data_IF_340309341620
#
_entry.id   IF_340309341620
#
_cell.length_a   1.000
_cell.length_b   1.000
_cell.length_c   1.000
_cell.angle_alpha   90.00
_cell.angle_beta   90.00
_cell.angle_gamma   90.00
#
_symmetry.space_group_name_H-M   'P 1'
#
loop_
_entity.id
_entity.type
_entity.pdbx_description
1 polymer ?
#
# COMPACT_ATOMS: atom_id res chain seq x y z
N UNK A 1 36.68 5.26 67.95
CA UNK A 1 37.87 5.61 66.50
C UNK A 1 37.33 6.03 65.45
N UNK A 2 37.41 7.23 64.76
CA UNK A 2 37.41 7.64 63.99
C UNK A 2 37.57 6.99 62.71
N UNK A 3 36.65 7.28 61.78
CA UNK A 3 36.74 7.66 60.29
C UNK A 3 36.01 8.28 59.65
N UNK A 4 35.98 9.29 59.31
CA UNK A 4 34.94 9.82 57.67
C UNK A 4 35.25 9.19 56.36
N UNK A 5 34.21 8.98 55.99
CA UNK A 5 33.78 9.47 54.96
C UNK A 5 32.97 9.32 53.85
N UNK A 6 32.17 10.51 53.58
CA UNK A 6 31.92 11.03 51.73
C UNK A 6 30.25 9.84 51.36
N UNK A 7 29.54 10.46 51.39
CA UNK A 7 28.35 10.65 50.15
C UNK A 7 28.72 11.18 48.84
N UNK A 8 28.52 11.67 47.68
CA UNK A 8 26.77 11.02 47.52
C UNK A 8 26.57 10.77 46.17
N UNK A 9 25.46 10.74 46.20
CA UNK A 9 24.80 11.39 44.15
C UNK A 9 23.25 10.16 43.93
N UNK A 10 22.14 10.80 44.16
CA UNK A 10 20.92 9.98 42.98
C UNK A 10 20.85 10.17 41.50
N UNK A 11 19.57 9.06 41.76
CA UNK A 11 19.10 9.02 40.36
C UNK A 11 19.88 8.12 39.16
N UNK A 12 18.48 6.84 38.54
CA UNK A 12 17.44 7.42 38.08
C UNK A 12 16.31 6.29 37.69
N UNK A 13 15.43 5.68 38.09
CA UNK A 13 14.65 5.19 37.88
C UNK A 13 14.39 4.53 36.42
N UNK A 14 14.89 3.32 35.91
CA UNK A 14 14.45 3.03 34.11
C UNK A 14 14.43 1.50 34.36
N UNK A 15 12.51 1.20 34.71
CA UNK A 15 12.41 -0.38 33.94
C UNK A 15 12.49 -0.38 32.89
N UNK A 16 13.23 -1.50 32.25
CA UNK A 16 13.43 -1.66 31.13
C UNK A 16 12.11 -2.86 30.50
N UNK A 17 10.64 -2.57 29.79
CA UNK A 17 10.06 -3.60 29.55
C UNK A 17 10.28 -3.67 28.46
N UNK A 18 10.72 -4.84 27.92
CA UNK A 18 10.84 -5.35 26.33
C UNK A 18 9.41 -5.26 25.86
N UNK A 19 9.09 -4.33 24.85
CA UNK A 19 8.17 -4.32 23.99
C UNK A 19 8.23 -4.54 22.87
N UNK A 20 7.87 -5.06 21.12
CA UNK A 20 8.30 -5.34 20.55
C UNK A 20 8.56 -3.61 19.59
N UNK A 21 9.01 -3.20 18.94
CA UNK A 21 9.28 -1.95 18.35
C UNK A 21 7.94 -1.69 17.20
N UNK A 22 7.41 -0.84 17.72
CA UNK A 22 6.10 -0.41 17.24
C UNK A 22 6.53 1.07 16.29
N UNK A 23 7.72 1.96 16.50
CA UNK A 23 8.33 2.95 15.88
C UNK A 23 8.09 3.45 14.32
N UNK A 24 7.36 3.93 13.94
CA UNK A 24 7.57 4.40 12.19
C UNK A 24 8.66 5.05 11.99
N UNK A 25 9.64 5.41 13.54
CA UNK A 25 10.62 6.32 13.42
C UNK A 25 11.97 5.67 13.63
N UNK A 26 12.12 4.41 13.40
CA UNK A 26 13.41 3.43 13.63
C UNK A 26 13.69 2.74 12.58
N UNK A 27 13.83 3.25 11.36
CA UNK A 27 14.68 2.46 10.76
C UNK A 27 16.01 2.23 10.69
N UNK A 28 16.74 0.88 11.09
CA UNK A 28 18.22 1.31 11.32
C UNK A 28 18.73 1.32 9.73
N UNK A 29 19.92 1.91 9.69
CA UNK A 29 20.98 2.42 9.14
C UNK A 29 21.30 0.71 8.20
N UNK A 30 21.13 1.02 6.98
CA UNK A 30 22.05 0.34 6.20
C UNK A 30 22.76 0.62 4.98
N UNK A 31 23.61 1.80 5.63
CA UNK A 31 24.82 2.02 5.21
C UNK A 31 26.33 1.88 5.59
N UNK A 32 26.64 0.83 5.81
CA UNK A 32 28.03 0.44 5.64
C UNK A 32 27.99 -1.25 4.74
N UNK A 33 28.30 -1.38 4.18
CA UNK A 33 29.09 -2.62 2.95
C UNK A 33 29.27 -2.20 1.65
N UNK A 34 29.61 -0.88 1.66
CA UNK A 34 30.81 -0.82 0.15
C UNK A 34 32.33 -1.83 0.56
N UNK A 35 32.95 -2.81 -0.72
CA UNK A 35 34.05 -2.86 -0.84
C UNK A 35 34.29 -2.13 -1.92
N UNK A 36 35.50 -1.69 -1.77
CA UNK A 36 36.09 -0.79 -2.47
C UNK A 36 36.15 -1.11 -4.20
N UNK A 37 35.92 -0.48 -5.15
CA UNK A 37 36.36 -0.31 -6.92
C UNK A 37 36.93 1.25 -6.85
N UNK A 38 38.63 0.76 -7.39
CA UNK A 38 39.06 1.67 -7.59
C UNK A 38 38.58 2.06 -9.38
N UNK A 39 39.21 3.45 -9.71
CA UNK A 39 38.36 3.74 -11.21
C UNK A 39 39.11 3.39 -12.31
N UNK A 40 38.63 2.90 -13.69
CA UNK A 40 39.39 2.91 -15.11
C UNK A 40 37.87 3.08 -16.27
N UNK A 41 37.95 4.61 -16.38
CA UNK A 41 38.01 4.84 -17.78
C UNK A 41 37.40 4.16 -18.86
N UNK A 42 36.37 4.42 -19.62
CA UNK A 42 36.26 5.23 -20.99
C UNK A 42 34.75 4.92 -21.36
N UNK A 43 34.82 6.06 -21.56
CA UNK A 43 34.05 7.53 -22.43
C UNK A 43 32.69 6.30 -23.35
N UNK A 44 31.52 7.34 -24.12
CA UNK A 44 31.07 6.99 -25.10
C UNK A 44 29.48 7.70 -24.72
N UNK A 45 29.41 8.99 -25.42
CA UNK A 45 27.97 9.98 -25.73
C UNK A 45 26.74 8.75 -25.94
N UNK A 46 25.38 9.74 -26.13
CA UNK A 46 24.59 10.61 -25.54
C UNK A 46 23.37 10.02 -26.03
N UNK A 47 22.12 11.16 -25.64
CA UNK A 47 20.96 11.45 -26.20
C UNK A 47 19.96 10.28 -26.62
N UNK A 48 18.75 10.58 -26.11
CA UNK A 48 17.82 11.73 -25.92
C UNK A 48 16.59 11.32 -26.47
N UNK A 49 15.45 11.68 -25.59
CA UNK A 49 13.98 12.32 -26.23
C UNK A 49 13.31 11.25 -26.74
N UNK A 50 11.51 11.14 -26.94
CA UNK A 50 10.77 12.31 -25.82
C UNK A 50 9.54 11.59 -26.27
N UNK A 51 8.52 11.74 -25.45
CA UNK A 51 6.80 12.07 -25.57
C UNK A 51 6.12 10.81 -26.33
N UNK A 52 4.89 10.87 -25.41
CA UNK A 52 3.44 11.01 -26.05
C UNK A 52 3.14 9.51 -26.71
N UNK A 53 1.56 9.16 -26.28
CA UNK A 53 0.68 9.47 -25.57
C UNK A 53 -0.52 8.37 -26.20
N UNK A 54 -1.26 8.08 -24.59
CA UNK A 54 -2.70 8.13 -25.00
C UNK A 54 -3.57 6.50 -25.54
N UNK A 55 -4.49 6.65 -25.29
CA UNK A 55 -5.64 5.67 -25.26
C UNK A 55 -6.18 3.98 -25.18
N UNK A 56 -6.57 3.51 -24.91
CA UNK A 56 -8.16 3.63 -24.07
C UNK A 56 -9.13 2.38 -24.21
N UNK A 57 -9.81 1.74 -22.91
CA UNK A 57 -11.00 1.22 -23.25
C UNK A 57 -11.46 -0.35 -23.50
N UNK A 58 -11.95 -1.45 -23.22
CA UNK A 58 -12.43 -1.56 -22.00
C UNK A 58 -13.28 -3.05 -21.54
N UNK A 59 -14.18 -3.30 -21.43
CA UNK A 59 -14.59 -4.51 -20.69
C UNK A 59 -14.40 -5.61 -21.05
N UNK A 60 -14.79 -6.78 -20.41
CA UNK A 60 -15.91 -6.86 -19.36
C UNK A 60 -15.39 -8.79 -19.24
N UNK A 61 -15.81 -8.82 -17.54
CA UNK A 61 -16.10 -9.98 -16.93
C UNK A 61 -16.60 -11.65 -17.24
N UNK A 62 -16.05 -12.57 -16.78
CA UNK A 62 -16.40 -13.71 -16.79
C UNK A 62 -15.94 -14.54 -16.19
N UNK A 63 -16.68 -15.30 -14.51
CA UNK A 63 -16.25 -16.24 -13.80
C UNK A 63 -16.18 -17.15 -14.50
N UNK A 64 -14.62 -18.44 -13.46
CA UNK A 64 -14.70 -19.86 -13.88
C UNK A 64 -15.63 -20.30 -13.32
N UNK A 65 -16.19 -21.18 -13.95
CA UNK A 65 -16.84 -22.69 -13.31
C UNK A 65 -16.10 -23.59 -12.75
N UNK A 66 -16.25 -24.36 -11.50
CA UNK A 66 -15.85 -25.32 -10.71
C UNK A 66 -15.68 -26.53 -11.83
N UNK A 67 -14.41 -27.16 -11.95
CA UNK A 67 -14.19 -28.28 -12.27
C UNK A 67 -13.63 -29.48 -11.88
N UNK A 68 -14.35 -29.82 -10.75
CA UNK A 68 -13.96 -31.41 -10.11
C UNK A 68 -12.87 -32.38 -10.64
N UNK A 69 -11.44 -32.95 -9.69
CA UNK A 69 -10.77 -33.84 -10.30
C UNK A 69 -11.29 -35.10 -10.42
N UNK A 70 -10.74 -35.57 -11.78
CA UNK A 70 -10.81 -36.87 -12.15
C UNK A 70 -9.82 -37.63 -11.50
N UNK A 71 -9.96 -38.85 -10.94
CA UNK A 71 -8.48 -39.74 -10.17
C UNK A 71 -7.75 -40.07 -11.55
N UNK A 72 -6.64 -40.33 -11.26
CA UNK A 72 -5.21 -40.89 -11.64
C UNK A 72 -5.50 -42.66 -11.84
N UNK A 73 -5.85 -42.99 -13.10
CA UNK A 73 -5.42 -44.65 -13.01
C UNK A 73 -4.16 -44.44 -14.31
N UNK A 74 -3.27 -45.13 -13.98
CA UNK A 74 -2.01 -45.45 -14.09
C UNK A 74 -2.49 -46.65 -15.32
N UNK A 75 -2.01 -46.07 -16.25
CA UNK A 75 -1.90 -47.33 -17.71
C UNK A 75 -1.09 -47.67 -18.31
N UNK A 76 -0.07 -48.31 -18.29
CA UNK A 76 0.50 -49.10 -18.80
C UNK A 76 1.45 -48.70 -20.03
N UNK A 77 2.56 -48.86 -20.46
CA UNK A 77 2.89 -48.83 -22.02
C UNK A 77 3.01 -49.88 -23.00
N UNK A 78 2.16 -49.43 -24.24
CA UNK A 78 1.88 -50.16 -25.06
C UNK A 78 2.66 -49.27 -26.60
N UNK A 79 3.71 -49.79 -26.91
CA UNK A 79 3.92 -49.70 -28.31
C UNK A 79 2.98 -50.01 -29.55
N UNK A 80 2.36 -48.94 -30.51
CA UNK A 80 2.16 -49.03 -31.36
C UNK A 80 2.70 -47.78 -32.29
N UNK A 81 3.63 -49.00 -33.28
CA UNK A 81 4.08 -48.34 -34.27
C UNK A 81 2.95 -47.93 -35.63
N UNK A 82 3.35 -46.76 -36.06
CA UNK A 82 2.58 -46.46 -38.01
C UNK A 82 1.46 -45.52 -37.77
N UNK A 83 1.07 -44.38 -38.30
CA UNK A 83 0.54 -43.58 -38.68
C UNK A 83 1.53 -42.14 -38.71
N UNK A 84 1.99 -42.12 -39.75
CA UNK A 84 2.80 -40.45 -39.75
C UNK A 84 1.32 -39.81 -40.28
N UNK A 85 1.30 -38.65 -38.75
CA UNK A 85 0.66 -37.70 -38.90
C UNK A 85 0.80 -36.76 -39.52
N UNK A 86 0.41 -36.20 -40.77
CA UNK A 86 0.95 -35.05 -42.27
C UNK A 86 1.74 -34.11 -40.68
N UNK A 87 2.91 -33.89 -41.17
CA UNK A 87 3.39 -32.81 -40.66
C UNK A 87 3.13 -31.73 -41.34
N UNK A 88 2.47 -30.30 -40.90
CA UNK A 88 2.42 -29.23 -41.03
C UNK A 88 3.87 -28.97 -40.92
N UNK A 89 4.34 -27.86 -42.14
CA UNK A 89 5.54 -27.35 -42.30
C UNK A 89 6.22 -27.39 -40.92
N UNK A 90 6.97 -28.09 -40.38
CA UNK A 90 7.82 -27.52 -39.33
C UNK A 90 8.92 -26.32 -39.91
N UNK A 91 7.95 -25.13 -39.42
CA UNK A 91 8.94 -23.89 -40.02
C UNK A 91 10.55 -23.51 -38.12
N UNK A 92 11.21 -23.99 -39.33
CA UNK A 92 12.42 -24.29 -38.34
C UNK A 92 12.48 -23.28 -37.26
N UNK A 93 13.27 -23.33 -36.18
CA UNK A 93 13.13 -22.94 -35.24
C UNK A 93 14.47 -21.41 -35.63
N UNK A 94 14.74 -21.38 -36.55
CA UNK A 94 15.59 -20.17 -36.78
C UNK A 94 15.11 -18.64 -37.56
N UNK A 95 13.88 -19.23 -37.71
CA UNK A 95 12.91 -18.28 -38.86
C UNK A 95 12.62 -17.07 -37.43
N UNK A 96 13.26 -16.02 -38.24
CA UNK A 96 12.60 -14.12 -37.48
C UNK A 96 11.32 -14.03 -37.84
N UNK A 97 10.68 -13.58 -36.80
CA UNK A 97 9.75 -13.11 -36.63
C UNK A 97 9.88 -11.85 -36.41
N UNK A 98 9.19 -10.65 -36.95
CA UNK A 98 8.80 -9.38 -36.56
C UNK A 98 7.87 -9.05 -35.76
N UNK A 99 8.09 -8.36 -34.65
CA UNK A 99 6.47 -8.53 -33.78
C UNK A 99 5.85 -6.90 -34.20
N UNK A 100 4.55 -6.62 -33.73
CA UNK A 100 4.03 -5.99 -33.62
C UNK A 100 4.55 -4.12 -33.42
N UNK A 101 6.09 -4.85 -32.44
CA UNK A 101 6.52 -3.67 -32.32
C UNK A 101 7.41 -2.92 -32.84
N UNK A 102 7.88 -3.71 -33.70
CA UNK A 102 8.60 -3.49 -34.92
C UNK A 102 9.92 -4.51 -34.59
N UNK A 103 10.79 -4.75 -33.55
CA UNK A 103 11.09 -5.71 -33.02
C UNK A 103 11.45 -7.18 -34.16
N UNK A 104 12.69 -7.36 -34.49
CA UNK A 104 13.22 -8.86 -34.96
C UNK A 104 13.48 -10.05 -33.97
N UNK A 105 12.45 -10.99 -33.85
CA UNK A 105 12.85 -11.92 -32.24
C UNK A 105 13.30 -13.36 -33.33
N UNK A 106 13.63 -14.44 -33.08
CA UNK A 106 13.83 -15.94 -33.69
C UNK A 106 12.70 -16.56 -32.73
N UNK A 107 11.99 -17.33 -33.86
CA UNK A 107 10.87 -17.64 -33.42
C UNK A 107 10.95 -19.07 -31.75
N UNK A 108 12.48 -19.15 -31.91
CA UNK A 108 12.66 -19.61 -30.84
C UNK A 108 13.03 -19.55 -29.79
N UNK A 109 13.25 -17.75 -29.27
CA UNK A 109 13.34 -17.00 -28.25
C UNK A 109 12.01 -16.52 -27.73
N UNK A 110 10.38 -16.21 -28.90
CA UNK A 110 9.17 -16.59 -28.88
C UNK A 110 8.53 -17.71 -27.92
N UNK A 111 8.63 -18.98 -28.29
CA UNK A 111 8.48 -20.17 -28.19
C UNK A 111 8.99 -20.20 -26.44
N UNK A 112 10.34 -19.92 -26.01
CA UNK A 112 11.03 -20.12 -25.24
C UNK A 112 10.53 -19.25 -24.22
N UNK A 113 10.10 -17.69 -24.78
CA UNK A 113 9.27 -16.61 -23.56
C UNK A 113 8.16 -17.23 -23.59
N UNK A 114 7.47 -17.43 -24.41
CA UNK A 114 6.03 -18.20 -24.13
C UNK A 114 6.07 -19.42 -22.97
N UNK A 115 7.05 -20.29 -23.14
CA UNK A 115 7.15 -21.60 -22.39
C UNK A 115 7.24 -21.07 -20.70
N UNK A 116 8.53 -20.38 -20.81
CA UNK A 116 9.05 -19.61 -19.42
C UNK A 116 7.87 -18.92 -19.15
N UNK A 117 7.27 -17.91 -19.22
CA UNK A 117 6.37 -17.51 -18.66
C UNK A 117 4.66 -18.23 -18.47
N UNK A 118 4.71 -19.34 -19.09
CA UNK A 118 3.87 -20.10 -18.63
C UNK A 118 3.99 -21.16 -17.41
N UNK A 119 5.20 -21.57 -17.57
CA UNK A 119 6.19 -22.21 -16.03
C UNK A 119 6.04 -21.51 -15.27
N UNK A 120 6.16 -19.57 -15.34
CA UNK A 120 6.57 -18.77 -14.09
C UNK A 120 4.73 -19.13 -13.42
N UNK A 121 3.85 -18.65 -14.68
CA UNK A 121 2.90 -18.56 -14.04
C UNK A 121 1.96 -19.40 -13.49
N UNK A 122 2.57 -20.66 -13.65
CA UNK A 122 1.95 -21.65 -13.49
C UNK A 122 2.61 -22.13 -12.01
N UNK A 123 3.82 -21.74 -11.94
CA UNK A 123 4.73 -22.14 -10.07
C UNK A 123 4.11 -20.96 -9.42
N UNK A 124 3.67 -20.08 -9.92
CA UNK A 124 3.34 -18.93 -9.15
C UNK A 124 2.16 -18.94 -8.77
N UNK A 125 0.98 -19.36 -9.48
CA UNK A 125 0.12 -20.39 -9.20
C UNK A 125 -0.31 -21.35 -8.29
N UNK A 126 1.10 -22.04 -8.14
CA UNK A 126 1.35 -23.11 -7.36
C UNK A 126 1.75 -22.90 -5.90
N UNK A 127 2.45 -21.78 -6.11
CA UNK A 127 2.92 -21.05 -4.60
C UNK A 127 2.01 -20.82 -4.06
N UNK A 128 0.91 -20.29 -4.66
CA UNK A 128 0.03 -19.05 -3.97
C UNK A 128 -1.03 -20.35 -3.31
N UNK A 129 -0.92 -21.47 -4.22
CA UNK A 129 -1.80 -22.50 -3.75
C UNK A 129 -1.64 -23.36 -2.44
N UNK A 130 -0.03 -23.31 -2.61
CA UNK A 130 0.79 -24.19 -1.53
C UNK A 130 0.91 -23.04 -0.10
N UNK A 131 0.65 -21.99 -0.39
CA UNK A 131 0.42 -20.79 0.86
C UNK A 131 -0.42 -20.94 1.27
N UNK A 132 -1.43 -20.82 0.66
CA UNK A 132 -2.96 -20.51 1.15
C UNK A 132 -3.36 -21.99 1.77
N UNK A 133 -2.84 -22.83 1.73
CA UNK A 133 -3.19 -24.45 2.06
C UNK A 133 -2.43 -24.45 3.32
N UNK A 134 -0.93 -24.13 3.14
CA UNK A 134 -0.17 -23.88 4.42
C UNK A 134 -0.93 -22.96 5.75
N UNK A 135 -1.36 -22.13 5.22
CA UNK A 135 -2.08 -21.10 6.15
C UNK A 135 -3.80 -21.74 6.55
N UNK A 136 -4.23 -22.09 5.90
CA UNK A 136 -5.56 -23.24 6.38
C UNK A 136 -4.73 -24.10 7.55
N UNK A 137 -4.44 -25.04 6.78
CA UNK A 137 -3.69 -25.89 7.37
C UNK A 137 -3.00 -25.34 8.96
N UNK A 138 -2.30 -24.29 9.14
CA UNK A 138 -1.68 -23.82 10.66
C UNK A 138 -3.31 -23.12 11.49
N UNK A 139 -4.07 -22.87 11.01
CA UNK A 139 -5.30 -22.50 11.44
C UNK A 139 -6.13 -23.56 11.69
N UNK A 140 -6.15 -24.61 11.44
CA UNK A 140 -6.75 -26.01 11.68
C UNK A 140 -6.10 -26.19 12.57
N UNK A 141 -4.82 -26.42 12.98
CA UNK A 141 -3.92 -26.67 13.94
C UNK A 141 -4.17 -26.29 15.10
N UNK A 142 -4.26 -25.09 14.95
CA UNK A 142 -4.29 -24.14 15.91
C UNK A 142 -5.60 -24.10 16.71
N UNK A 143 -6.95 -24.21 15.77
CA UNK A 143 -8.13 -24.49 16.37
C UNK A 143 -8.24 -25.67 16.51
N UNK A 144 -7.46 -26.72 16.29
CA UNK A 144 -7.80 -28.07 17.27
C UNK A 144 -7.07 -28.63 18.65
N UNK A 145 -5.66 -27.70 18.47
CA UNK A 145 -5.44 -27.71 19.69
C UNK A 145 -6.26 -26.73 20.51
N UNK A 146 -6.66 -25.46 20.44
CA UNK A 146 -7.20 -24.63 21.41
C UNK A 146 -8.18 -25.85 21.87
N UNK A 147 -9.46 -26.35 20.83
CA UNK A 147 -10.28 -27.45 20.73
C UNK A 147 -9.79 -28.53 22.13
N UNK A 148 -8.73 -29.14 21.70
CA UNK A 148 -8.26 -30.37 22.52
C UNK A 148 -8.01 -29.48 24.20
N UNK A 149 -7.23 -28.91 24.37
CA UNK A 149 -7.00 -27.24 25.68
C UNK A 149 -8.00 -27.05 26.26
N UNK A 150 -9.04 -26.98 25.43
CA UNK A 150 -9.80 -26.21 26.69
C UNK A 150 -11.16 -27.99 26.90
N UNK A 151 -11.10 -28.98 25.92
CA UNK A 151 -11.48 -30.30 26.39
C UNK A 151 -10.71 -30.79 27.86
N UNK A 152 -9.42 -30.65 27.95
CA UNK A 152 -8.49 -31.08 28.51
C UNK A 152 -8.77 -30.65 29.61
N UNK A 153 -9.00 -28.92 29.36
CA UNK A 153 -8.96 -28.33 30.91
C UNK A 153 -10.11 -28.80 32.00
N UNK A 154 -11.63 -28.88 30.89
CA UNK A 154 -12.64 -29.84 31.57
C UNK A 154 -12.29 -30.79 32.17
N UNK A 155 -11.63 -31.55 31.94
CA UNK A 155 -11.09 -32.96 32.83
C UNK A 155 -10.31 -33.10 33.39
N UNK A 156 -9.53 -31.75 34.14
CA UNK A 156 -8.98 -31.83 34.90
C UNK A 156 -9.26 -31.43 36.48
N UNK A 157 -9.20 -32.89 37.36
CA UNK A 157 -9.58 -32.45 38.57
C UNK A 157 -9.43 -31.44 39.34
N UNK A 158 -10.29 -31.46 40.12
CA UNK A 158 -9.85 -29.80 41.28
C UNK A 158 -8.98 -30.12 42.29
N UNK A 159 -7.95 -29.21 42.33
CA UNK A 159 -6.79 -29.28 43.13
C UNK A 159 -7.65 -29.87 44.93
N UNK A 160 -6.48 -30.74 45.09
CA UNK A 160 -7.18 -31.53 46.68
C UNK A 160 -7.20 -29.65 47.62
N UNK A 161 -8.10 -30.40 48.41
CA UNK A 161 -8.30 -29.32 49.98
C UNK A 161 -6.89 -29.47 50.49
N UNK A 162 -5.92 -28.66 50.87
CA UNK A 162 -4.75 -28.46 51.64
C UNK A 162 -5.30 -29.29 53.46
N UNK A 163 -6.50 -29.09 53.49
CA UNK A 163 -6.91 -29.51 54.72
C UNK A 163 -6.95 -31.02 54.81
N UNK A 164 -7.45 -32.03 53.83
CA UNK A 164 -7.20 -32.98 53.50
C UNK A 164 -6.07 -33.65 53.51
N UNK A 165 -4.50 -33.22 53.44
CA UNK A 165 -3.60 -33.12 54.29
C UNK A 165 -3.20 -34.17 55.52
N UNK A 166 -4.11 -33.38 56.11
CA UNK A 166 -4.07 -33.40 57.96
C UNK A 166 -4.64 -34.81 58.33
N UNK A 167 -6.14 -34.13 57.70
CA UNK A 167 -7.22 -35.49 58.14
C UNK A 167 -7.42 -37.10 57.10
N UNK A 168 -6.39 -37.02 55.73
CA UNK A 168 -5.73 -38.04 55.15
C UNK A 168 -4.65 -37.64 54.06
N UNK A 169 -3.68 -38.28 54.98
CA UNK A 169 -2.46 -37.55 54.18
C UNK A 169 -2.39 -38.81 52.65
N UNK A 170 -3.06 -40.10 52.69
CA UNK A 170 -2.86 -40.76 51.38
C UNK A 170 -3.98 -40.20 50.36
N UNK A 171 -5.02 -39.98 50.58
CA UNK A 171 -6.21 -39.88 49.68
C UNK A 171 -5.65 -37.98 49.10
N UNK A 172 -5.06 -37.24 50.21
CA UNK A 172 -4.44 -35.98 49.58
C UNK A 172 -3.19 -36.08 48.40
N UNK A 173 -2.28 -37.46 48.79
CA UNK A 173 -0.51 -37.24 47.54
C UNK A 173 -1.72 -38.01 46.56
N UNK A 174 -2.59 -38.70 46.16
CA UNK A 174 -3.42 -39.42 45.29
C UNK A 174 -4.23 -38.42 44.49
N UNK A 175 -4.88 -37.47 45.12
CA UNK A 175 -5.60 -36.86 44.29
C UNK A 175 -4.78 -35.25 44.04
N UNK A 176 -3.30 -35.40 44.56
CA UNK A 176 -2.67 -34.42 43.94
C UNK A 176 -1.62 -34.77 42.99
N UNK A 177 -1.44 -36.53 42.69
CA UNK A 177 -0.63 -36.93 41.88
C UNK A 177 -1.59 -37.02 41.10
N UNK A 178 -2.48 -37.04 41.00
CA UNK A 178 -3.93 -36.97 39.61
C UNK A 178 -4.09 -35.65 38.61
N UNK A 179 -4.13 -34.65 39.46
CA UNK A 179 -4.02 -33.32 39.52
C UNK A 179 -3.18 -32.97 38.50
N UNK A 180 -1.48 -32.75 39.17
CA UNK A 180 -0.22 -32.80 38.83
C UNK A 180 -0.21 -33.62 37.58
N UNK A 181 -0.34 -34.75 37.24
CA UNK A 181 -0.67 -35.94 36.16
C UNK A 181 -1.30 -34.72 34.88
N UNK A 182 -2.46 -34.53 35.27
CA UNK A 182 -3.39 -34.35 34.25
C UNK A 182 -3.03 -32.39 33.77
N UNK A 183 -2.64 -31.53 34.83
CA UNK A 183 -2.08 -29.96 34.11
C UNK A 183 -0.53 -30.12 33.31
N UNK A 184 -0.26 -31.68 34.04
CA UNK A 184 1.32 -31.70 33.26
C UNK A 184 0.85 -31.84 31.70
N UNK A 185 0.16 -32.64 31.38
CA UNK A 185 -0.40 -32.95 30.34
C UNK A 185 -1.09 -31.75 29.43
N UNK A 186 -2.07 -31.17 29.84
CA UNK A 186 -2.39 -29.89 29.69
C UNK A 186 -1.18 -28.62 28.82
N UNK A 187 -0.04 -28.78 29.71
CA UNK A 187 0.68 -27.81 29.48
C UNK A 187 1.85 -28.42 28.49
N UNK A 188 2.41 -29.48 28.09
CA UNK A 188 2.87 -30.42 26.95
C UNK A 188 1.67 -30.10 25.53
N UNK A 189 0.36 -30.05 25.65
CA UNK A 189 -0.18 -29.69 24.56
C UNK A 189 -0.30 -28.51 24.56
N UNK A 190 0.01 -27.59 24.87
CA UNK A 190 0.10 -25.79 25.04
C UNK A 190 1.22 -25.76 24.44
N UNK A 191 2.53 -26.52 25.37
CA UNK A 191 3.97 -25.65 24.85
C UNK A 191 4.30 -26.27 23.14
N UNK A 192 3.58 -28.31 22.10
CA UNK A 192 3.63 -28.46 21.31
C UNK A 192 2.86 -27.30 20.21
N UNK A 193 1.79 -26.24 20.87
CA UNK A 193 1.21 -25.44 20.13
C UNK A 193 1.99 -24.06 19.78
N UNK A 194 2.74 -23.95 20.91
CA UNK A 194 3.93 -23.12 20.27
C UNK A 194 4.82 -22.62 19.04
N UNK A 195 4.74 -23.40 18.82
CA UNK A 195 5.38 -23.70 17.44
C UNK A 195 4.82 -23.48 16.17
N UNK A 196 3.94 -24.30 16.13
CA UNK A 196 2.52 -23.85 14.61
C UNK A 196 2.06 -22.28 15.18
N UNK A 197 1.68 -21.66 16.41
CA UNK A 197 1.62 -20.31 16.30
C UNK A 197 2.66 -18.97 16.59
N UNK A 198 3.98 -19.63 16.35
CA UNK A 198 5.03 -18.86 16.31
C UNK A 198 4.84 -18.64 14.35
N UNK A 199 4.75 -20.19 13.51
CA UNK A 199 4.93 -19.96 12.15
C UNK A 199 3.63 -18.97 11.90
N UNK A 200 2.59 -19.19 12.29
CA UNK A 200 0.99 -18.28 12.01
C UNK A 200 1.51 -16.56 12.15
N UNK A 201 2.48 -16.38 13.00
CA UNK A 201 2.47 -14.77 13.19
C UNK A 201 3.84 -14.72 12.47
N UNK A 202 4.58 -15.13 11.88
CA UNK A 202 5.67 -15.05 11.17
C UNK A 202 4.69 -14.81 9.72
N UNK A 203 4.11 -15.89 8.91
CA UNK A 203 3.38 -15.34 8.48
C UNK A 203 2.35 -14.61 8.28
N UNK A 204 1.83 -14.01 9.45
CA UNK A 204 0.71 -12.64 9.33
C UNK A 204 1.95 -11.86 9.16
N UNK A 205 3.18 -11.43 9.76
CA UNK A 205 3.60 -10.31 9.80
C UNK A 205 4.25 -10.10 8.39
N UNK A 206 4.99 -11.31 7.08
CA UNK A 206 5.28 -11.38 5.98
C UNK A 206 4.13 -11.26 5.27
N UNK A 207 2.82 -11.58 5.39
CA UNK A 207 1.56 -10.97 4.30
C UNK A 207 1.19 -9.40 4.38
N UNK A 208 1.68 -9.01 5.83
CA UNK A 208 1.50 -7.51 6.33
C UNK A 208 2.46 -6.65 5.69
N UNK A 209 3.87 -6.56 5.97
CA UNK A 209 5.14 -6.36 5.47
C UNK A 209 5.20 -6.31 3.69
N UNK A 210 4.88 -6.94 3.33
CA UNK A 210 4.41 -7.76 1.45
C UNK A 210 3.10 -6.44 1.21
N UNK A 211 2.28 -6.98 1.88
CA UNK A 211 0.60 -5.33 1.80
C UNK A 211 1.33 -4.64 2.06
N UNK A 212 1.80 -3.81 3.04
CA UNK A 212 2.67 -2.27 3.48
C UNK A 212 3.60 -2.22 2.07
N UNK A 213 4.51 -2.86 1.70
CA UNK A 213 5.34 -2.73 0.22
C UNK A 213 4.81 -1.95 -0.87
N UNK A 214 3.78 -3.22 -1.24
CA UNK A 214 2.73 -3.10 -2.63
C UNK A 214 1.68 -1.64 -2.57
N UNK A 215 1.54 -0.93 -1.25
CA UNK A 215 0.37 -0.20 -0.79
C UNK A 215 1.60 1.13 -1.31
N UNK A 216 2.42 0.91 -0.44
CA UNK A 216 3.81 2.51 -0.25
C UNK A 216 3.92 2.01 -2.08
N UNK A 217 4.51 1.24 -3.00
CA UNK A 217 4.84 1.28 -4.07
C UNK A 217 3.46 2.04 -4.92
N UNK A 218 2.39 1.70 -4.98
CA UNK A 218 1.58 2.49 -5.62
C UNK A 218 0.84 3.58 -5.17
N UNK A 219 1.27 4.08 -3.49
CA UNK A 219 1.48 5.51 -3.42
C UNK A 219 2.34 6.46 -4.03
N UNK A 220 3.51 5.94 -4.29
CA UNK A 220 4.52 6.60 -5.40
C UNK A 220 4.23 7.03 -6.07
N UNK A 221 3.54 5.79 -6.82
CA UNK A 221 3.19 5.74 -8.13
C UNK A 221 1.80 7.25 -8.65
N UNK A 222 0.83 7.15 -7.56
CA UNK A 222 -0.09 7.67 -7.86
C UNK A 222 0.45 9.63 -6.90
N UNK A 223 1.39 9.63 -6.62
CA UNK A 223 1.94 10.57 -5.52
C UNK A 223 3.48 10.57 -5.74
N UNK A 224 4.01 11.34 -7.16
CA UNK A 224 5.59 11.05 -6.81
C UNK A 224 6.38 11.62 -5.87
N UNK A 225 5.97 12.58 -5.10
CA UNK A 225 6.89 13.48 -3.63
C UNK A 225 7.23 12.42 -2.53
N UNK A 226 6.37 11.54 -2.71
CA UNK A 226 6.70 10.12 -1.55
C UNK A 226 7.61 9.10 -2.04
N UNK A 227 8.16 8.95 -2.93
CA UNK A 227 8.96 8.05 -3.74
C UNK A 227 10.28 8.51 -2.77
N UNK A 228 11.21 9.65 -2.73
CA UNK A 228 11.45 10.26 -1.64
C UNK A 228 11.48 9.95 -0.40
N UNK A 229 11.99 9.47 1.04
CA UNK A 229 12.18 9.50 2.17
C UNK A 229 11.81 10.78 2.75
N UNK A 230 12.16 12.06 2.27
CA UNK A 230 11.60 13.80 2.77
C UNK A 230 10.43 14.12 2.77
N UNK A 231 10.36 13.58 1.17
CA UNK A 231 8.65 14.19 0.53
C UNK A 231 7.71 12.93 1.51
N UNK A 232 8.38 11.87 1.54
CA UNK A 232 7.09 10.99 2.15
C UNK A 232 7.11 11.64 3.56
N UNK A 233 7.86 11.48 4.66
CA UNK A 233 7.49 11.83 6.40
C UNK A 233 7.16 13.11 6.20
N UNK A 234 7.28 14.71 4.98
CA UNK A 234 6.08 15.30 5.01
C UNK A 234 4.74 15.04 4.86
N UNK A 235 4.56 14.61 3.85
CA UNK A 235 3.02 14.09 3.19
C UNK A 235 2.75 13.29 4.48
N UNK A 236 3.04 11.98 4.69
CA UNK A 236 2.44 11.42 5.88
C UNK A 236 2.31 12.33 6.99
N UNK A 237 3.18 12.88 7.49
CA UNK A 237 2.73 14.71 8.90
C UNK A 237 2.05 15.64 8.28
N UNK A 238 2.08 15.90 6.87
CA UNK A 238 0.65 16.73 6.73
C UNK A 238 -0.88 15.74 6.31
N UNK A 239 -0.81 14.65 5.67
CA UNK A 239 -2.05 13.63 5.87
C UNK A 239 -2.62 13.20 7.59
N UNK A 240 -1.68 13.38 8.45
CA UNK A 240 -1.55 12.80 9.71
C UNK A 240 -2.60 14.35 10.67
N UNK A 241 -1.58 15.44 10.17
CA UNK A 241 -2.35 16.67 11.03
C UNK A 241 -3.34 16.90 10.16
N UNK A 242 -4.23 16.61 9.16
CA UNK A 242 -5.55 16.73 8.74
C UNK A 242 -6.15 15.64 9.16
N UNK A 243 -6.20 14.41 9.22
CA UNK A 243 -7.22 13.16 9.90
C UNK A 243 -7.34 13.72 11.32
N UNK A 244 -6.29 14.15 12.21
CA UNK A 244 -6.93 14.72 13.23
C UNK A 244 -7.64 15.63 13.35
N UNK A 245 -7.57 16.56 12.88
CA UNK A 245 -8.82 18.00 12.13
C UNK A 245 -9.85 17.09 11.66
N UNK A 246 -10.11 16.51 11.21
CA UNK A 246 -11.04 15.55 10.61
C UNK A 246 -11.75 14.44 11.53
N UNK A 247 -11.11 14.63 12.76
CA UNK A 247 -11.52 13.12 14.07
C UNK A 247 -10.76 12.14 13.67
N UNK A 248 -10.04 11.67 13.19
CA UNK A 248 -8.94 10.33 13.32
C UNK A 248 -8.30 10.48 14.81
N UNK A 249 -8.06 9.20 15.34
CA UNK A 249 -7.20 8.80 16.15
C UNK A 249 -5.81 8.44 15.83
N UNK A 250 -5.06 8.78 16.70
CA UNK A 250 -3.33 8.34 16.39
C UNK A 250 -3.53 6.57 15.88
N UNK A 251 -4.50 5.62 16.91
CA UNK A 251 -4.43 4.67 16.77
C UNK A 251 -4.83 4.15 15.50
N UNK A 252 -6.03 4.75 14.77
CA UNK A 252 -6.76 4.41 13.38
C UNK A 252 -5.47 4.80 12.31
N UNK A 253 -4.86 5.71 12.57
CA UNK A 253 -4.03 6.21 11.66
C UNK A 253 -2.53 5.44 11.37
N UNK A 254 -1.98 4.44 12.78
CA UNK A 254 -1.06 4.10 12.91
C UNK A 254 -1.02 2.51 12.66
N UNK A 255 -2.60 1.93 12.38
CA UNK A 255 -3.13 1.10 11.38
C UNK A 255 -3.36 0.89 10.20
N UNK A 256 -3.41 1.55 9.69
CA UNK A 256 -3.94 2.54 8.37
C UNK A 256 -2.97 1.90 7.56
N UNK A 257 -3.05 0.78 6.23
CA UNK A 257 -2.33 0.83 5.53
C UNK A 257 -2.59 1.09 4.18
N UNK A 258 -4.10 1.25 3.83
CA UNK A 258 -4.63 1.54 2.58
C UNK A 258 -4.17 3.11 1.90
N UNK A 259 -3.27 3.18 0.24
CA UNK A 259 -2.54 4.12 0.37
C UNK A 259 -3.49 5.31 -0.12
N UNK A 260 -4.65 4.66 -0.51
CA UNK A 260 -5.89 5.83 -1.22
C UNK A 260 -6.45 6.41 0.25
N UNK A 261 -6.49 6.19 1.51
CA UNK A 261 -7.16 7.03 2.18
C UNK A 261 -5.75 7.93 2.59
N UNK A 262 -4.50 7.97 2.45
CA UNK A 262 -3.73 9.20 2.69
C UNK A 262 -3.70 10.20 1.38
N UNK A 263 -4.01 9.29 0.18
CA UNK A 263 -4.57 10.26 -1.11
C UNK A 263 -5.40 11.27 -0.63
N UNK A 264 -6.84 10.93 -0.37
CA UNK A 264 -7.75 11.11 0.14
C UNK A 264 -7.82 12.70 1.44
N UNK A 265 -6.68 12.06 2.08
CA UNK A 265 -6.38 13.22 3.24
C UNK A 265 -5.48 14.19 3.08
N UNK A 266 -4.88 14.13 1.48
CA UNK A 266 -3.98 15.09 1.15
C UNK A 266 -4.98 15.69 0.20
N UNK A 267 -6.05 15.34 -0.14
CA UNK A 267 -6.95 16.23 -1.37
C UNK A 267 -7.86 17.31 -0.52
N UNK A 268 -7.98 16.25 0.53
CA UNK A 268 -8.87 16.85 2.30
C UNK A 268 -8.27 18.37 2.47
N UNK A 269 -6.73 17.96 2.46
CA UNK A 269 -6.29 19.09 3.07
C UNK A 269 -6.23 20.19 2.06
N UNK A 270 -6.08 20.59 0.93
CA UNK A 270 -6.33 21.18 -0.03
C UNK A 270 -7.13 21.95 -0.32
N UNK A 271 -8.40 20.95 -0.17
CA UNK A 271 -10.06 21.37 -0.06
C UNK A 271 -10.12 22.83 1.10
N UNK A 272 -9.24 22.26 2.13
CA UNK A 272 -9.48 22.84 3.78
C UNK A 272 -8.95 23.98 3.61
N UNK A 273 -7.55 24.48 2.84
CA UNK A 273 -6.73 25.37 2.52
C UNK A 273 -7.62 26.01 1.68
N UNK A 274 -8.04 25.72 0.55
CA UNK A 274 -9.17 26.74 -0.10
C UNK A 274 -10.69 26.87 0.29
N UNK A 275 -10.60 26.53 1.07
CA UNK A 275 -11.82 27.06 1.85
C UNK A 275 -11.53 27.96 2.77
N UNK A 276 -10.32 27.74 3.72
CA UNK A 276 -9.75 29.10 4.52
C UNK A 276 -9.32 30.12 3.52
N UNK A 277 -8.94 29.75 2.92
CA UNK A 277 -8.28 31.01 1.08
C UNK A 277 -9.59 31.62 1.18
N UNK A 278 -10.40 31.01 0.92
CA UNK A 278 -11.98 31.45 0.68
C UNK A 278 -12.39 32.80 1.72
N UNK A 279 -12.72 31.80 2.82
CA UNK A 279 -13.03 32.86 3.62
C UNK A 279 -12.46 34.01 4.52
N UNK A 280 -10.85 33.93 3.78
CA UNK A 280 -9.74 35.22 4.44
C UNK A 280 -10.18 36.18 2.99
N UNK A 281 -10.02 35.76 1.73
CA UNK A 281 -10.77 36.61 0.81
C UNK A 281 -11.86 37.37 0.55
N UNK A 282 -12.97 36.20 0.93
CA UNK A 282 -14.47 37.31 1.42
C UNK A 282 -14.20 38.14 2.53
N UNK A 283 -14.02 38.15 3.70
CA UNK A 283 -13.18 38.77 4.87
C UNK A 283 -12.63 40.24 4.08
N UNK A 284 -11.71 39.83 3.44
CA UNK A 284 -10.79 41.26 3.07
C UNK A 284 -11.47 42.29 2.18
N UNK A 285 -12.27 41.56 0.91
CA UNK A 285 -13.07 42.13 -0.41
C UNK A 285 -14.04 43.05 1.15
N UNK A 286 -14.73 42.31 2.11
CA UNK A 286 -16.27 42.56 2.74
C UNK A 286 -15.38 44.33 3.52
N UNK A 287 -14.35 43.99 3.91
CA UNK A 287 -13.38 45.15 4.46
C UNK A 287 -12.70 46.15 3.80
N UNK A 288 -12.78 46.01 2.57
CA UNK A 288 -12.44 47.19 1.35
C UNK A 288 -13.72 48.06 1.30
N UNK A 289 -13.33 49.27 1.81
CA UNK A 289 -14.38 50.94 2.04
C UNK A 289 -15.12 50.93 0.48
N UNK A 290 -16.13 51.51 0.35
CA UNK A 290 -17.01 51.29 -1.17
C UNK A 290 -16.02 52.66 -1.76
N UNK A 291 -15.18 52.17 -2.56
CA UNK A 291 -14.60 52.59 -3.87
C UNK A 291 -15.95 53.78 -4.32
N UNK A 292 -15.41 55.52 -3.77
CA UNK A 292 -16.54 55.93 -4.39
C UNK A 292 -16.38 56.05 -6.14
N UNK A 293 -17.52 56.15 -6.35
CA UNK A 293 -17.40 56.29 -7.88
C UNK A 293 -16.36 57.34 -8.24
N UNK A 294 -15.37 57.20 -9.12
CA UNK A 294 -14.47 58.05 -9.53
C UNK A 294 -15.52 58.58 -10.49
N UNK A 295 -15.71 59.59 -10.69
CA UNK A 295 -16.93 60.43 -11.51
C UNK A 295 -15.97 60.06 -12.79
N UNK A 296 -16.69 59.56 -13.87
CA UNK A 296 -16.43 59.13 -14.85
C UNK A 296 -15.83 60.40 -16.10
N UNK A 297 -15.03 60.70 -16.13
CA UNK A 297 -14.62 61.74 -16.71
C UNK A 297 -15.83 62.30 -17.87
N UNK A 298 -16.39 63.46 -17.74
CA UNK A 298 -17.55 63.76 -18.87
C UNK A 298 -16.93 63.18 -20.17
N UNK A 299 -16.88 62.58 -20.43
CA UNK A 299 -17.37 62.50 -21.75
C UNK A 299 -18.03 63.97 -22.43
N UNK A 300 -17.11 64.82 -22.97
CA UNK A 300 -17.58 66.17 -22.73
C UNK A 300 -18.98 65.71 -23.83
N UNK A 301 -20.04 66.91 -23.68
CA UNK A 301 -20.88 66.80 -24.45
C UNK A 301 -21.36 66.51 -25.97
N UNK A 302 -19.86 66.75 -26.69
CA UNK A 302 -19.65 66.55 -28.00
C UNK A 302 -19.15 65.53 -28.63
N UNK A 303 -18.49 64.53 -28.13
CA UNK A 303 -18.56 62.94 -27.93
C UNK A 303 -19.74 62.27 -28.68
N UNK A 304 -20.74 62.30 -28.01
CA UNK A 304 -22.63 61.48 -28.13
C UNK A 304 -22.49 62.34 -29.27
N UNK A 305 -22.74 63.79 -29.24
CA UNK A 305 -23.28 64.27 -30.60
C UNK A 305 -22.72 64.34 -31.84
N UNK A 306 -21.11 64.20 -31.84
CA UNK A 306 -20.48 64.26 -33.20
C UNK A 306 -20.55 62.60 -33.78
N UNK A 307 -20.83 61.47 -32.34
CA UNK A 307 -21.16 60.15 -33.44
C UNK A 307 -22.39 60.32 -34.04
N UNK A 308 -23.76 60.91 -33.26
CA UNK A 308 -24.94 61.25 -34.02
C UNK A 308 -25.06 62.10 -34.97
N UNK A 309 -24.01 63.32 -35.43
CA UNK A 309 -23.85 63.39 -36.32
C UNK A 309 -23.38 62.58 -37.98
N UNK A 310 -21.98 62.21 -37.20
CA UNK A 310 -21.80 61.35 -38.11
C UNK A 310 -22.70 60.06 -38.92
N UNK A 311 -23.38 59.68 -37.64
CA UNK A 311 -24.61 58.63 -38.43
C UNK A 311 -25.34 59.02 -38.86
N UNK A 312 -26.03 60.70 -38.78
CA UNK A 312 -27.01 61.05 -39.81
C UNK A 312 -26.19 61.58 -41.31
N UNK A 313 -24.86 62.18 -40.72
CA UNK A 313 -24.10 62.22 -42.21
C UNK A 313 -24.30 60.63 -43.02
N UNK A 314 -23.88 60.04 -42.66
CA UNK A 314 -23.63 58.36 -43.31
C UNK A 314 -25.10 57.77 -43.88
N UNK A 315 -26.19 57.95 -43.11
CA UNK A 315 -27.37 58.00 -43.96
C UNK A 315 -27.77 58.89 -44.74
N UNK A 316 -27.70 60.05 -44.76
CA UNK A 316 -28.48 61.16 -45.67
C UNK A 316 -27.64 61.64 -46.93
N UNK A 317 -26.12 61.60 -46.49
CA UNK A 317 -25.46 61.77 -47.79
C UNK A 317 -25.08 63.36 -47.90
N UNK A 318 -25.72 64.41 -47.26
CA UNK A 318 -25.84 65.75 -47.33
C UNK A 318 -24.78 66.53 -47.00
N UNK A 319 -24.37 67.16 -47.83
CA UNK A 319 -23.24 68.87 -47.74
C UNK A 319 -23.62 69.10 -46.23
N UNK A 320 -25.09 69.65 -46.06
CA UNK A 320 -25.74 70.51 -44.68
C UNK A 320 -25.46 69.50 -43.68
N UNK A 321 -25.61 68.03 -43.35
CA UNK A 321 -25.29 67.28 -41.91
C UNK A 321 -23.97 67.02 -42.22
N UNK A 322 -22.90 67.06 -42.62
CA UNK A 322 -21.34 67.16 -42.95
C UNK A 322 -20.90 68.51 -41.89
N UNK A 323 -21.53 69.33 -42.21
CA UNK A 323 -21.17 70.38 -41.69
C UNK A 323 -21.28 70.63 -39.51
N UNK A 324 -22.42 69.53 -39.60
CA UNK A 324 -22.61 69.20 -38.51
C UNK A 324 -21.68 68.12 -37.81
N UNK A 325 -20.94 68.06 -38.35
CA UNK A 325 -20.11 66.86 -37.76
C UNK A 325 -18.57 67.79 -37.20
N UNK A 326 -17.99 67.86 -36.09
CA UNK A 326 -16.96 68.17 -35.78
C UNK A 326 -15.75 67.20 -36.49
N UNK A 327 -14.72 67.82 -37.32
CA UNK A 327 -13.60 66.41 -37.76
C UNK A 327 -12.18 67.14 -36.26
N UNK A 328 -12.63 67.91 -35.55
CA UNK A 328 -11.16 67.98 -35.26
C UNK A 328 -10.61 67.02 -34.03
#
# INVERSE_FOLDING_TARGET
MSVESTNPVSSDTGSVSDSPPTDLDNLPDLADDEPDTDPANESGETQGADGESETGATEDGQEPEQSEPAEGETKDETETEGTPAKAGPEVKDDVVVTLQTGDKVALSDLKSGYMRQQDYSRKTQELSNKRRDLETTISLVNQSVDGIAEMLKETIPPAPDISLSWSDPGRYVSEKAMHEAATARLHEVINRAQAPREVAQQLNQEQRTELIHSENARLAEVMPQTATQQGRQKFFAEASAVAKEIGFSDVELQGAVDHRMFVALHYARKGMEAERAQKTAKAKVANVPPVSPQKRPQAGKGASANAEAMKRLAQTGSIKDALSVDFD
#
